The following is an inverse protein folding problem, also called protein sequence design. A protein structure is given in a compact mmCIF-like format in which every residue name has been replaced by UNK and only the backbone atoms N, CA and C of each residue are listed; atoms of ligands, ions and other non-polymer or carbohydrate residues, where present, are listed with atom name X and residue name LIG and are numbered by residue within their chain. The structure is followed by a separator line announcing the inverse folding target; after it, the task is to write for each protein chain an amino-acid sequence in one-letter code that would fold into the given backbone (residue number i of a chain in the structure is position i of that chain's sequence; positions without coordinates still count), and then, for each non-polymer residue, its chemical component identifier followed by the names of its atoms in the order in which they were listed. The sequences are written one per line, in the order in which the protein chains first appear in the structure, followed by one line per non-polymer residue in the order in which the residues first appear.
data_IF_308760574571
#
_entry.id   IF_308760574571
#
_cell.length_a   1.000
_cell.length_b   1.000
_cell.length_c   1.000
_cell.angle_alpha   90.00
_cell.angle_beta   90.00
_cell.angle_gamma   90.00
#
_symmetry.space_group_name_H-M   'P 1'
#
loop_
_entity.id
_entity.type
_entity.pdbx_description
1 polymer ?
#
# COMPACT_ATOMS: atom_id res chain seq x y z
N UNK A 1 -1.58 -13.63 7.90
CA UNK A 1 -1.78 -12.69 8.41
C UNK A 1 -1.65 -12.95 10.33
N UNK A 2 -1.31 -12.46 10.70
CA UNK A 2 -1.13 -12.09 12.30
C UNK A 2 -2.16 -11.02 13.03
N UNK A 3 -2.70 -11.50 14.04
CA UNK A 3 -3.80 -10.78 14.55
C UNK A 3 -3.10 -9.03 14.49
N UNK A 4 -1.48 -8.75 14.68
CA UNK A 4 -1.56 -7.59 14.55
C UNK A 4 -1.43 -6.91 12.94
N UNK A 5 -1.43 -7.53 12.12
CA UNK A 5 -1.43 -6.99 10.91
C UNK A 5 -2.68 -7.02 10.19
N UNK A 6 -3.78 -7.55 11.02
CA UNK A 6 -5.39 -7.27 10.75
C UNK A 6 -5.44 -6.51 11.38
N UNK A 7 -5.34 -6.18 12.81
CA UNK A 7 -5.63 -4.25 13.36
C UNK A 7 -4.72 -3.15 12.89
N UNK A 8 -3.25 -3.07 12.36
CA UNK A 8 -3.09 -2.52 11.57
C UNK A 8 -3.52 -1.81 9.77
N UNK A 9 -4.28 -3.55 9.62
CA UNK A 9 -5.09 -2.83 8.13
C UNK A 9 -6.16 -2.34 8.19
N UNK A 10 -6.82 -2.49 9.25
CA UNK A 10 -7.83 -2.06 9.88
C UNK A 10 -8.06 -0.75 10.36
N UNK A 11 -7.27 0.01 11.02
CA UNK A 11 -7.17 0.96 11.11
C UNK A 11 -6.17 1.59 10.09
N UNK A 12 -5.79 1.09 8.43
CA UNK A 12 -5.46 2.18 7.67
C UNK A 12 -6.19 2.07 6.55
N UNK A 13 -7.17 1.04 6.47
CA UNK A 13 -8.34 1.25 5.83
C UNK A 13 -9.55 2.18 6.20
N UNK A 14 -9.43 2.50 7.61
CA UNK A 14 -10.31 3.52 8.09
C UNK A 14 -9.64 4.77 7.84
N UNK A 15 -8.37 5.11 8.28
CA UNK A 15 -7.53 6.29 7.64
C UNK A 15 -7.73 6.83 6.54
N UNK A 16 -7.71 5.73 5.27
CA UNK A 16 -7.43 6.34 4.09
C UNK A 16 -8.89 6.58 3.45
N UNK A 17 -10.33 5.85 4.08
CA UNK A 17 -11.29 6.18 4.01
C UNK A 17 -11.85 8.00 4.32
N UNK A 18 -11.31 8.06 5.95
CA UNK A 18 -11.41 9.14 6.54
C UNK A 18 -10.75 10.58 6.51
N UNK A 19 -9.78 10.22 5.74
CA UNK A 19 -8.24 11.30 5.93
C UNK A 19 -8.32 11.57 4.06
N UNK A 20 -8.81 10.49 3.30
CA UNK A 20 -8.48 11.22 2.42
C UNK A 20 -9.36 10.48 1.18
N UNK A 21 -10.48 10.18 1.49
CA UNK A 21 -11.87 10.09 1.13
C UNK A 21 -11.89 8.92 -0.12
N UNK A 22 -10.88 7.87 0.14
CA UNK A 22 -10.77 7.07 -0.42
C UNK A 22 -11.95 5.94 -0.65
N UNK A 23 -12.75 5.33 -1.58
CA UNK A 23 -13.89 4.38 -1.66
C UNK A 23 -13.17 3.01 -0.38
N UNK A 24 -14.34 2.62 0.07
CA UNK A 24 -13.74 1.54 0.86
C UNK A 24 -13.35 0.20 0.00
N UNK A 25 -13.79 0.35 -1.32
CA UNK A 25 -13.01 -0.70 -1.87
C UNK A 25 -11.59 -0.25 -2.28
N UNK A 26 -10.99 1.13 -2.11
CA UNK A 26 -9.77 0.95 -2.89
C UNK A 26 -9.04 0.92 -1.17
N UNK A 27 -9.72 1.51 -0.23
CA UNK A 27 -9.21 1.72 1.10
C UNK A 27 -8.61 0.30 1.67
N UNK A 28 -10.18 -0.87 1.49
CA UNK A 28 -9.40 -2.00 1.43
C UNK A 28 -8.25 -3.02 0.97
N UNK A 29 -8.21 -2.91 -0.49
CA UNK A 29 -7.12 -2.72 -1.11
C UNK A 29 -5.90 -2.42 -0.77
N UNK A 30 -6.09 -1.38 -0.50
CA UNK A 30 -4.58 -0.47 -0.33
C UNK A 30 -3.56 -1.29 1.32
N UNK A 31 -5.24 -1.15 2.57
CA UNK A 31 -4.87 -1.50 3.29
C UNK A 31 -3.82 -3.07 3.74
N UNK A 32 -4.24 -3.95 2.44
CA UNK A 32 -4.29 -5.18 2.10
C UNK A 32 -2.78 -5.37 2.21
N UNK A 33 -2.64 -4.50 1.06
CA UNK A 33 -1.36 -4.30 0.15
C UNK A 33 -0.45 -3.79 1.23
N UNK A 34 -0.78 -2.67 2.03
CA UNK A 34 0.11 -2.33 3.00
C UNK A 34 0.57 -3.51 4.00
N UNK A 35 -0.21 -3.84 4.49
CA UNK A 35 0.13 -4.88 5.83
C UNK A 35 0.80 -6.27 4.79
N UNK A 36 0.84 -6.42 3.56
CA UNK A 36 1.52 -7.42 3.30
C UNK A 36 3.50 -6.77 3.25
N UNK A 37 3.38 -5.26 2.35
CA UNK A 37 4.55 -4.75 2.33
C UNK A 37 5.31 -4.47 3.82
N UNK A 38 4.51 -4.28 5.39
CA UNK A 38 4.68 -4.15 6.51
C UNK A 38 5.38 -5.38 7.12
N UNK A 39 4.46 -6.62 6.88
CA UNK A 39 5.03 -8.16 6.74
C UNK A 39 6.32 -8.55 6.13
N UNK A 40 6.52 -8.26 5.03
CA UNK A 40 7.58 -8.52 4.23
C UNK A 40 8.51 -7.92 4.09
N UNK A 41 8.89 -6.64 4.41
CA UNK A 41 9.32 -5.42 3.97
C UNK A 41 9.79 -4.70 5.76
N UNK A 42 8.70 -4.16 6.15
CA UNK A 42 9.23 -2.97 6.63
C UNK A 42 8.46 -3.67 8.55
N UNK A 43 8.66 -4.52 8.60
CA UNK A 43 8.01 -5.22 10.29
C UNK A 43 7.68 -3.67 10.93
N UNK A 44 8.47 -2.68 11.26
CA UNK A 44 8.20 -1.76 12.27
C UNK A 44 7.18 -0.71 11.53
N UNK A 45 6.92 -1.18 10.98
CA UNK A 45 5.47 -0.03 10.09
C UNK A 45 4.79 0.08 10.56
N UNK A 46 4.24 1.60 11.28
CA UNK A 46 3.26 1.98 11.79
C UNK A 46 1.77 2.32 11.08
N UNK A 47 0.71 2.22 11.37
CA UNK A 47 -0.47 2.53 10.49
C UNK A 47 -0.37 4.34 10.25
N UNK A 48 0.05 5.02 11.50
CA UNK A 48 0.00 6.62 11.26
C UNK A 48 1.52 6.88 10.58
N UNK A 49 2.37 6.21 10.41
CA UNK A 49 3.82 6.34 9.73
C UNK A 49 3.09 6.61 7.75
N UNK A 50 2.32 5.04 7.65
CA UNK A 50 1.76 5.09 6.30
C UNK A 50 1.01 6.00 6.09
N UNK A 51 0.08 6.90 7.08
CA UNK A 51 -1.13 7.01 6.77
C UNK A 51 -0.33 9.08 6.29
N UNK A 52 1.06 9.19 7.13
CA UNK A 52 1.69 10.39 7.01
C UNK A 52 2.56 10.51 5.87
N UNK A 53 2.89 9.12 5.35
CA UNK A 53 3.86 9.37 3.76
C UNK A 53 2.97 9.64 3.18
N UNK A 54 1.03 8.96 3.09
CA UNK A 54 0.25 8.88 2.07
C UNK A 54 -0.07 10.62 1.68
N UNK A 55 0.00 11.49 3.18
CA UNK A 55 -0.29 13.04 3.38
C UNK A 55 0.72 13.24 2.34
N UNK A 56 2.10 13.08 2.87
CA UNK A 56 3.25 13.73 2.18
C UNK A 56 3.23 13.53 1.01
N UNK A 57 2.92 12.79 0.23
CA UNK A 57 2.59 12.46 -0.94
C UNK A 57 1.50 13.52 -1.96
N UNK A 58 1.07 14.93 -1.48
CA UNK A 58 0.39 15.52 -1.74
C UNK A 58 0.40 15.80 -3.07
N UNK A 59 1.55 15.24 -3.66
CA UNK A 59 2.05 16.16 -5.29
C UNK A 59 0.87 15.46 -6.47
N UNK A 60 -0.05 14.57 -5.93
CA UNK A 60 -1.08 13.66 -7.19
C UNK A 60 -2.60 14.24 -6.29
N UNK A 61 -3.55 14.44 -7.54
CA UNK A 61 -4.63 14.50 -7.09
C UNK A 61 -5.62 13.23 -6.52
N UNK A 62 -5.20 12.15 -7.43
CA UNK A 62 -5.75 10.94 -7.03
C UNK A 62 -5.28 10.21 -6.33
N UNK A 63 -5.76 9.15 -5.23
CA UNK A 63 -5.51 8.73 -3.90
C UNK A 63 -4.38 7.43 -4.07
N UNK A 64 -4.84 6.85 -5.30
CA UNK A 64 -4.48 5.71 -5.98
C UNK A 64 -2.49 5.96 -6.03
N UNK A 65 -2.56 7.34 -6.63
CA UNK A 65 -1.11 7.75 -6.89
C UNK A 65 -0.06 8.18 -5.58
N UNK A 66 -0.79 8.71 -4.44
CA UNK A 66 -0.42 8.96 -3.57
C UNK A 66 0.14 8.02 -2.75
N UNK A 67 -0.83 6.91 -2.44
CA UNK A 67 -0.48 5.90 -2.10
C UNK A 67 0.59 4.94 -2.55
N UNK A 68 0.84 4.87 -3.89
CA UNK A 68 2.07 4.31 -4.72
C UNK A 68 3.21 5.12 -4.43
N UNK A 69 3.09 6.46 -4.73
CA UNK A 69 4.38 7.14 -4.11
C UNK A 69 4.81 6.79 -2.95
N UNK A 70 3.86 6.86 -1.96
CA UNK A 70 4.23 7.03 -0.55
C UNK A 70 4.94 5.34 -0.03
N UNK A 71 4.39 4.15 -0.84
CA UNK A 71 4.61 2.68 -0.56
C UNK A 71 6.06 2.81 -1.25
N UNK A 72 6.42 3.54 -2.70
CA UNK A 72 7.58 3.76 -3.22
C UNK A 72 8.64 4.25 -2.51
N UNK A 73 8.49 5.60 -1.63
CA UNK A 73 9.66 6.45 -0.94
C UNK A 73 9.50 4.77 0.22
N UNK A 74 8.96 4.57 1.04
CA UNK A 74 8.79 3.72 2.28
C UNK A 74 9.96 2.25 1.71
N UNK A 75 9.77 1.81 0.72
CA UNK A 75 10.42 0.87 0.55
C UNK A 75 11.74 1.34 -0.39
N UNK A 76 12.00 2.55 -0.68
CA UNK A 76 13.39 3.20 -0.77
C UNK A 76 14.52 3.43 0.50
N UNK A 77 13.72 3.65 1.26
CA UNK A 77 14.12 4.09 2.58
C UNK A 77 14.99 2.88 3.24
N UNK A 78 14.19 1.73 2.71
CA UNK A 78 15.34 0.51 3.53
C UNK A 78 16.07 -0.49 1.98
N UNK A 79 16.54 -1.23 3.05
CA UNK A 79 18.17 -2.25 2.95
C UNK A 79 17.55 -2.65 1.66
N UNK A 80 18.71 -2.62 0.15
CA UNK A 80 18.38 -2.78 -1.01
C UNK A 80 17.23 -2.14 -2.02
N UNK A 81 16.75 -1.15 -1.62
CA UNK A 81 15.42 -0.57 -2.51
C UNK A 81 14.91 -1.51 -3.00
N UNK A 82 14.57 -1.82 -2.26
CA UNK A 82 12.96 -3.11 -2.42
C UNK A 82 11.82 -2.79 -3.46
N UNK A 83 11.74 -3.79 -3.96
CA UNK A 83 10.75 -3.39 -5.02
C UNK A 83 9.24 -3.78 -4.88
N UNK A 84 8.65 -2.22 -4.60
CA UNK A 84 7.48 -1.54 -4.22
C UNK A 84 6.43 -2.26 -5.11
N UNK A 85 6.79 -2.35 -6.32
CA UNK A 85 6.01 -2.97 -7.36
C UNK A 85 4.12 -3.33 -6.85
N UNK A 86 5.14 -5.09 -6.08
CA UNK A 86 4.21 -5.43 -5.83
C UNK A 86 2.93 -5.35 -4.36
N UNK A 87 3.46 -3.68 -4.33
CA UNK A 87 2.56 -3.48 -3.18
C UNK A 87 1.64 -2.09 -3.94
N UNK A 88 1.48 -1.94 -4.64
CA UNK A 88 1.11 -0.21 -5.54
C UNK A 88 -0.32 -0.98 -5.69
N UNK A 89 -1.27 0.16 -5.29
CA UNK A 89 -2.39 0.21 -5.81
C UNK A 89 -2.69 0.34 -7.57
N UNK A 90 -1.97 1.56 -8.33
CA UNK A 90 -2.04 1.44 -9.46
C UNK A 90 -0.66 0.50 -10.09
N UNK A 91 -1.10 -0.96 -9.95
CA UNK A 91 -0.34 -1.75 -10.57
C UNK A 91 -0.46 -2.44 -11.65
N UNK A 92 -0.27 -2.81 -12.83
CA UNK A 92 -1.28 -3.19 -14.43
C UNK A 92 -2.32 -4.12 -13.93
N UNK A 93 -3.38 -3.55 -14.09
CA UNK A 93 -4.85 -3.96 -13.92
C UNK A 93 -4.69 -4.64 -15.39
N UNK A 94 -5.04 -6.32 -15.61
CA UNK A 94 -4.95 -7.26 -16.42
C UNK A 94 -3.84 -7.60 -17.45
N UNK A 95 -2.82 -6.92 -16.72
CA UNK A 95 -1.41 -7.95 -17.44
C UNK A 95 -0.80 -8.65 -16.17
N UNK A 96 -0.84 -9.05 -15.11
CA UNK A 96 -0.79 -9.83 -14.30
C UNK A 96 -1.09 -11.16 -14.96
N UNK A 97 -0.07 -11.79 -15.67
CA UNK A 97 0.11 -13.06 -16.58
C UNK A 97 -1.14 -13.63 -16.25
N UNK A 98 -2.04 -14.15 -17.15
CA UNK A 98 -2.81 -15.34 -17.61
C UNK A 98 -1.06 -16.55 -17.66
N UNK A 99 -1.77 -17.48 -16.66
CA UNK A 99 -0.98 -18.73 -16.55
C UNK A 99 -1.09 -19.67 -17.89
N UNK A 100 -1.89 -19.49 -18.50
CA UNK A 100 -2.01 -20.20 -19.64
C UNK A 100 -1.39 -19.52 -21.35
N UNK A 101 -0.58 -18.45 -21.13
CA UNK A 101 -0.02 -18.03 -21.99
C UNK A 101 1.93 -18.78 -21.86
N UNK A 102 2.08 -20.29 -21.59
CA UNK A 102 3.12 -20.67 -21.52
C UNK A 102 3.03 -22.23 -20.94
N UNK A 103 1.88 -22.80 -22.03
CA UNK A 103 1.75 -24.30 -22.34
C UNK A 103 1.81 -24.41 -23.60
#
# INVERSE_FOLDING_TARGET
MSEDDDAFRSTVAEGFESRFDADGETAEAAATKAAAFRSEVAEDLTAEALLDAVADADDYADFAHRYDLAIGTLAADHEDCTDSRAYRLAGFDDLAADPEIGA
#
